data_IF_252118034474
#
_entry.id   IF_252118034474
#
_cell.length_a   1.000
_cell.length_b   1.000
_cell.length_c   1.000
_cell.angle_alpha   90.00
_cell.angle_beta   90.00
_cell.angle_gamma   90.00
#
_symmetry.space_group_name_H-M   'P 1'
#
loop_
_entity.id
_entity.type
_entity.pdbx_description
1 polymer ?
#
# COMPACT_ATOMS: atom_id res chain seq x y z
N UNK A 1 -20.28 1.96 -17.27
CA UNK A 1 -20.81 3.11 -16.19
C UNK A 1 -20.92 2.83 -14.56
N UNK A 2 -20.16 2.86 -13.84
CA UNK A 2 -20.32 2.69 -12.58
C UNK A 2 -21.46 3.76 -12.11
N UNK A 3 -22.42 2.90 -11.36
CA UNK A 3 -23.76 3.66 -10.80
C UNK A 3 -23.43 3.63 -9.24
N UNK A 4 -22.71 2.97 -8.18
CA UNK A 4 -22.90 3.09 -6.89
C UNK A 4 -21.58 2.75 -6.28
N UNK A 5 -20.74 2.61 -7.22
CA UNK A 5 -19.36 2.84 -6.34
C UNK A 5 -18.18 3.94 -7.80
N UNK A 6 -17.58 4.66 -6.99
CA UNK A 6 -16.51 5.65 -7.65
C UNK A 6 -15.76 4.57 -8.42
N UNK A 7 -15.29 4.98 -9.81
CA UNK A 7 -14.25 4.55 -10.89
C UNK A 7 -12.89 4.51 -10.65
N UNK A 8 -12.41 5.45 -10.14
CA UNK A 8 -11.19 6.18 -9.94
C UNK A 8 -11.43 7.05 -8.76
N UNK A 9 -10.64 6.62 -8.02
CA UNK A 9 -9.94 7.81 -7.24
C UNK A 9 -8.57 8.21 -6.61
N UNK A 10 -8.11 9.56 -6.35
CA UNK A 10 -6.96 9.73 -6.25
C UNK A 10 -6.76 10.92 -4.87
N UNK A 11 -6.03 10.66 -3.70
CA UNK A 11 -5.71 11.27 -2.49
C UNK A 11 -4.58 11.42 -2.09
N UNK A 12 -4.26 12.57 -1.59
CA UNK A 12 -2.87 12.79 -0.94
C UNK A 12 -3.43 12.34 0.45
N UNK A 13 -2.08 12.28 1.28
CA UNK A 13 -1.68 11.30 2.61
C UNK A 13 -0.22 12.40 3.31
N UNK A 14 -0.50 12.92 4.29
CA UNK A 14 0.68 13.82 5.12
C UNK A 14 0.62 13.37 6.25
N UNK A 15 2.14 12.23 6.45
CA UNK A 15 2.66 11.88 7.45
C UNK A 15 3.38 13.10 8.64
N UNK A 16 3.36 12.21 9.63
CA UNK A 16 4.44 13.04 10.77
C UNK A 16 5.70 13.33 9.77
N UNK A 17 6.61 14.89 10.19
CA UNK A 17 7.26 15.05 9.25
C UNK A 17 7.58 15.57 7.99
N UNK A 18 6.44 15.49 7.60
CA UNK A 18 6.18 15.96 6.26
C UNK A 18 6.41 15.32 4.89
N UNK A 19 6.23 13.96 5.40
CA UNK A 19 6.68 12.93 4.25
C UNK A 19 5.03 12.91 3.75
N UNK A 20 5.11 12.93 2.10
CA UNK A 20 3.73 13.02 1.43
C UNK A 20 3.87 11.76 0.70
N UNK A 21 2.19 11.34 0.64
CA UNK A 21 2.33 9.94 0.18
C UNK A 21 0.69 10.72 -1.57
N UNK A 22 1.16 10.72 -2.54
CA UNK A 22 0.29 10.70 -3.59
C UNK A 22 -0.14 9.56 -3.83
N UNK A 23 -1.54 8.69 -3.71
CA UNK A 23 -2.58 7.73 -4.20
C UNK A 23 -3.13 8.09 -4.87
N UNK A 24 -3.42 6.68 -6.06
CA UNK A 24 -4.45 6.26 -6.51
C UNK A 24 -5.04 5.33 -7.04
N UNK A 25 -6.15 4.75 -6.90
CA UNK A 25 -7.02 3.43 -7.20
C UNK A 25 -7.83 3.74 -8.62
N UNK A 26 -8.32 2.70 -9.47
CA UNK A 26 -8.80 2.60 -10.51
C UNK A 26 -9.14 1.74 -10.70
N UNK A 27 -10.55 1.01 -11.07
CA UNK A 27 -11.39 -0.17 -11.45
C UNK A 27 -11.24 0.35 -13.81
N UNK A 28 -10.76 1.14 -13.88
CA UNK A 28 -10.63 1.35 -15.94
C UNK A 28 -9.47 1.55 -16.41
N UNK A 29 -8.01 1.51 -14.95
CA UNK A 29 -6.76 1.81 -15.35
C UNK A 29 -5.69 0.52 -14.58
N UNK A 30 -5.01 -0.02 -15.45
CA UNK A 30 -3.82 -1.07 -15.00
C UNK A 30 -3.09 0.15 -14.52
N UNK A 31 -2.79 -0.15 -13.05
CA UNK A 31 -1.78 0.71 -12.36
C UNK A 31 -1.05 -0.06 -11.14
N UNK A 32 -0.02 -0.06 -11.25
CA UNK A 32 0.91 -1.27 -10.24
C UNK A 32 2.96 -0.60 -9.56
N UNK A 33 2.74 0.55 -8.93
CA UNK A 33 3.51 1.13 -8.86
C UNK A 33 3.67 1.57 -7.21
N UNK A 34 4.69 1.18 -6.94
CA UNK A 34 4.91 2.15 -5.61
C UNK A 34 6.42 2.30 -5.78
N UNK A 35 6.52 4.06 -5.53
CA UNK A 35 7.94 4.83 -5.59
C UNK A 35 8.03 5.65 -4.57
N UNK A 36 9.34 6.03 -4.40
CA UNK A 36 9.60 6.65 -3.17
C UNK A 36 10.76 7.71 -3.47
N UNK A 37 11.24 8.97 -3.54
CA UNK A 37 11.61 9.58 -3.33
C UNK A 37 12.39 10.03 -2.00
N UNK A 38 13.33 10.34 -2.76
CA UNK A 38 14.79 10.71 -1.25
C UNK A 38 15.31 11.65 -1.06
N UNK A 39 16.12 12.39 -0.24
CA UNK A 39 17.28 13.21 -0.36
C UNK A 39 17.58 12.97 -1.26
N UNK A 40 18.25 11.51 -1.57
CA UNK A 40 19.45 10.90 -2.33
C UNK A 40 19.30 10.16 -3.15
N UNK A 41 17.99 10.46 -3.88
CA UNK A 41 17.54 9.57 -4.88
C UNK A 41 15.99 8.73 -4.90
N UNK A 42 16.09 8.05 -5.56
CA UNK A 42 14.64 6.86 -5.32
C UNK A 42 14.72 5.99 -5.40
N UNK A 43 13.57 5.20 -5.11
CA UNK A 43 13.32 4.01 -5.33
C UNK A 43 12.25 3.25 -5.65
N UNK A 44 12.13 2.27 -6.39
CA UNK A 44 10.46 2.09 -7.38
C UNK A 44 10.39 0.45 -7.30
N UNK A 45 9.26 0.14 -7.38
CA UNK A 45 9.05 -1.17 -7.71
C UNK A 45 7.56 -1.52 -8.71
N UNK A 46 7.55 -1.66 -9.67
CA UNK A 46 6.79 -2.29 -10.66
C UNK A 46 7.08 -3.28 -11.58
N UNK A 47 6.25 -3.92 -11.33
CA UNK A 47 4.81 -3.90 -10.68
C UNK A 47 5.26 -4.67 -9.39
N UNK A 48 4.28 -3.21 -8.33
CA UNK A 48 4.49 -3.57 -6.81
C UNK A 48 4.15 -4.74 -6.00
N UNK A 49 2.71 -4.84 -6.28
CA UNK A 49 1.54 -5.83 -5.58
C UNK A 49 1.49 -7.30 -6.70
N UNK A 50 2.52 -7.30 -7.61
CA UNK A 50 1.62 -8.51 -8.45
C UNK A 50 2.21 -9.93 -7.67
N UNK A 51 1.83 -10.73 -8.34
CA UNK A 51 1.94 -12.26 -7.47
C UNK A 51 3.12 -12.87 -7.69
N UNK A 52 3.96 -12.33 -8.97
CA UNK A 52 5.31 -12.43 -9.74
C UNK A 52 5.91 -11.59 -10.37
N UNK A 53 6.92 -11.43 -10.55
CA UNK A 53 7.40 -11.00 -11.53
C UNK A 53 7.58 -9.16 -10.75
N UNK A 54 7.74 -9.02 -9.26
CA UNK A 54 8.21 -7.82 -9.11
C UNK A 54 9.47 -7.40 -9.27
N UNK A 55 9.58 -6.42 -10.12
CA UNK A 55 10.63 -5.67 -10.23
C UNK A 55 11.43 -4.56 -9.73
N UNK A 56 12.29 -4.11 -8.87
CA UNK A 56 12.73 -3.11 -8.64
C UNK A 56 13.77 -2.49 -8.74
N UNK A 57 13.59 -0.93 -8.68
CA UNK A 57 14.96 0.14 -9.40
C UNK A 57 15.31 1.27 -8.36
N UNK A 58 15.87 1.28 -8.73
CA UNK A 58 16.81 2.81 -7.52
C UNK A 58 17.74 3.89 -8.79
N UNK A 59 17.93 5.34 -8.24
CA UNK A 59 18.48 5.95 -8.79
C UNK A 59 19.81 5.38 -8.98
N UNK A 60 20.54 4.31 -8.77
CA UNK A 60 21.66 3.72 -8.95
C UNK A 60 21.63 2.58 -9.71
N UNK A 61 20.35 1.83 -10.03
CA UNK A 61 20.45 0.58 -10.96
C UNK A 61 19.15 -0.33 -10.49
N UNK A 62 19.16 -1.26 -11.13
CA UNK A 62 18.18 -2.68 -10.95
C UNK A 62 18.45 -2.96 -9.28
N UNK A 63 17.01 -3.38 -8.71
CA UNK A 63 17.49 -4.56 -7.47
C UNK A 63 17.29 -5.69 -7.96
N UNK A 64 18.42 -6.52 -7.53
CA UNK A 64 18.06 -7.97 -7.44
C UNK A 64 17.37 -8.59 -6.09
N UNK A 65 16.21 -8.88 -6.80
CA UNK A 65 15.09 -9.14 -6.09
C UNK A 65 14.60 -10.72 -6.22
N UNK A 66 14.64 -11.52 -4.97
CA UNK A 66 14.34 -12.69 -5.07
C UNK A 66 13.22 -13.05 -5.59
N UNK A 67 12.62 -14.17 -6.36
CA UNK A 67 11.57 -14.62 -6.75
C UNK A 67 11.01 -15.29 -5.48
N UNK A 68 9.48 -14.67 -4.69
CA UNK A 68 8.91 -15.08 -3.46
C UNK A 68 7.81 -15.22 -4.00
N UNK A 69 7.18 -16.62 -3.34
CA UNK A 69 6.22 -17.00 -2.96
C UNK A 69 5.45 -16.58 -1.69
N UNK A 70 4.90 -15.44 -2.29
CA UNK A 70 4.59 -14.12 -0.97
C UNK A 70 3.25 -15.28 -0.24
N UNK A 71 2.26 -15.84 -0.95
CA UNK A 71 0.96 -16.80 -0.38
C UNK A 71 1.62 -17.57 0.29
N UNK A 72 2.13 -18.35 -0.32
CA UNK A 72 2.86 -19.53 1.08
C UNK A 72 3.87 -18.47 2.12
N UNK A 73 4.44 -17.80 1.95
CA UNK A 73 5.43 -17.41 2.84
C UNK A 73 4.38 -16.97 4.35
N UNK A 74 3.47 -16.24 4.13
CA UNK A 74 1.95 -15.73 4.91
C UNK A 74 1.05 -16.61 5.72
N UNK A 75 1.08 -17.92 4.63
CA UNK A 75 0.64 -19.23 5.60
C UNK A 75 1.35 -19.67 6.57
N UNK A 76 2.56 -19.47 6.12
CA UNK A 76 3.49 -20.59 6.84
C UNK A 76 3.64 -19.69 7.90
N UNK A 77 4.03 -18.40 8.42
CA UNK A 77 4.33 -16.93 9.16
C UNK A 77 3.08 -17.13 9.87
N UNK A 78 1.95 -17.54 9.32
CA UNK A 78 0.68 -17.34 9.98
C UNK A 78 0.31 -18.88 10.75
N UNK A 79 0.77 -20.01 10.57
CA UNK A 79 0.20 -21.78 11.05
C UNK A 79 2.09 -21.25 12.37
N UNK A 80 3.17 -20.58 12.06
CA UNK A 80 4.25 -20.63 13.06
C UNK A 80 3.73 -19.58 14.17
N UNK A 81 3.01 -18.91 13.67
CA UNK A 81 2.20 -17.82 14.90
C UNK A 81 1.76 -18.12 16.25
N UNK A 82 0.44 -18.83 15.62
CA UNK A 82 -0.52 -19.94 16.41
C UNK A 82 0.52 -21.00 17.42
N UNK A 83 1.26 -21.46 16.47
CA UNK A 83 2.72 -22.60 16.79
C UNK A 83 3.32 -22.39 18.25
N UNK A 84 3.57 -21.15 17.92
CA UNK A 84 4.89 -20.80 18.82
C UNK A 84 4.05 -19.85 19.62
N UNK A 85 2.67 -19.25 19.59
CA UNK A 85 2.16 -18.43 20.27
C UNK A 85 2.91 -17.03 20.29
N UNK A 86 3.28 -16.48 19.02
CA UNK A 86 3.75 -15.34 19.08
C UNK A 86 2.66 -14.61 18.43
N UNK A 87 2.54 -13.38 18.05
CA UNK A 87 1.52 -11.78 17.91
C UNK A 87 2.13 -12.34 15.79
N UNK A 88 0.89 -12.33 15.24
CA UNK A 88 1.02 -11.95 14.02
C UNK A 88 1.77 -10.63 13.70
N UNK A 89 2.77 -11.04 12.70
CA UNK A 89 3.54 -8.99 12.22
C UNK A 89 2.04 -8.47 11.48
N UNK A 90 1.48 -9.09 10.81
CA UNK A 90 -0.12 -8.45 10.11
C UNK A 90 -1.26 -8.19 11.27
N UNK A 91 -1.34 -8.21 12.42
CA UNK A 91 -2.81 -8.59 13.03
C UNK A 91 -3.89 -7.78 12.89
N UNK A 92 -4.88 -7.88 13.31
CA UNK A 92 -5.97 -7.79 12.98
C UNK A 92 -6.23 -5.98 13.06
N UNK A 93 -5.97 -5.29 14.37
CA UNK A 93 -5.33 -3.80 14.42
C UNK A 93 -5.26 -3.41 12.92
N UNK A 94 -4.01 -4.26 12.46
CA UNK A 94 -3.39 -2.95 11.47
C UNK A 94 -4.85 -2.73 10.11
N UNK A 95 -5.48 -4.54 9.58
CA UNK A 95 -6.32 -4.00 8.67
C UNK A 95 -7.66 -3.07 9.62
N UNK A 96 -7.87 -2.82 10.73
CA UNK A 96 -8.99 -1.63 11.25
C UNK A 96 -8.14 -0.57 10.97
N UNK A 97 -6.93 -0.23 11.51
CA UNK A 97 -6.75 0.84 10.96
C UNK A 97 -6.69 1.13 9.36
N UNK A 98 -6.54 0.60 8.51
CA UNK A 98 -6.90 0.56 7.04
C UNK A 98 -8.27 1.57 6.95
N UNK A 99 -9.08 0.35 7.26
CA UNK A 99 -10.32 1.06 6.74
C UNK A 99 -10.65 1.91 7.36
N UNK A 100 -9.90 2.76 9.05
CA UNK A 100 -10.19 3.72 9.46
C UNK A 100 -9.85 4.55 7.95
N UNK A 101 -9.27 5.00 7.79
CA UNK A 101 -8.10 5.44 7.10
C UNK A 101 -8.73 5.54 5.47
N UNK A 102 -9.39 4.52 5.18
CA UNK A 102 -10.50 4.42 3.89
C UNK A 102 -11.98 5.27 4.25
N UNK A 103 -12.61 4.99 5.50
CA UNK A 103 -13.38 6.12 6.08
C UNK A 103 -13.22 7.76 5.82
N UNK A 104 -11.65 7.73 5.96
CA UNK A 104 -11.22 9.79 6.26
C UNK A 104 -10.95 9.91 5.08
N UNK A 105 -10.35 9.34 3.77
CA UNK A 105 -10.41 9.39 2.17
C UNK A 105 -11.69 9.73 2.01
N UNK A 106 -12.56 8.72 2.22
CA UNK A 106 -14.58 9.05 2.05
C UNK A 106 -14.77 10.06 2.30
N UNK A 107 -14.52 10.43 3.55
CA UNK A 107 -15.08 12.09 4.20
C UNK A 107 -14.44 12.79 3.14
N UNK A 108 -13.08 13.36 3.10
CA UNK A 108 -12.23 14.37 2.33
C UNK A 108 -13.07 14.75 1.46
N UNK A 109 -13.18 13.31 0.33
CA UNK A 109 -13.81 13.55 -0.98
C UNK A 109 -15.16 14.10 -0.66
N UNK A 110 -15.65 13.81 0.15
CA UNK A 110 -17.30 14.61 0.06
C UNK A 110 -17.28 15.41 0.66
N UNK A 111 -16.81 16.22 1.20
CA UNK A 111 -16.41 17.61 2.25
C UNK A 111 -15.78 18.20 1.65
N UNK A 112 -14.58 17.89 0.76
CA UNK A 112 -13.84 18.63 0.25
C UNK A 112 -12.92 19.21 1.33
N UNK A 113 -12.17 19.02 2.19
CA UNK A 113 -11.67 19.32 3.22
C UNK A 113 -10.68 18.47 3.90
N UNK A 114 -9.62 18.83 4.44
CA UNK A 114 -8.29 17.73 4.88
C UNK A 114 -9.07 16.91 6.20
N UNK A 115 -9.25 15.82 6.39
CA UNK A 115 -9.27 14.85 7.53
C UNK A 115 -8.07 14.49 8.71
N UNK A 116 -7.95 14.67 9.14
CA UNK A 116 -7.30 14.53 10.70
C UNK A 116 -7.63 12.42 11.09
N UNK A 117 -6.55 12.24 11.04
CA UNK A 117 -6.92 11.06 11.13
C UNK A 117 -6.08 10.41 12.82
N UNK A 118 -6.63 10.11 13.81
CA UNK A 118 -6.46 9.73 15.37
C UNK A 118 -6.80 8.25 15.40
#
# INVERSE_FOLDING_TARGET
MFKHIEESLSWQMEFPGGLIADCQCSYSEEMNLLRADAEKGWFELSPAFAYRGIEGKTSDGDMNLPEVYQQAKQMDDFAAAITNKRPSPVPGEMGRQDVKIMNAIYDAMRSGKKQQIT
#
